data_IF_986237843839
#
_entry.id   IF_986237843839
#
_cell.length_a   1.000
_cell.length_b   1.000
_cell.length_c   1.000
_cell.angle_alpha   90.00
_cell.angle_beta   90.00
_cell.angle_gamma   90.00
#
_symmetry.space_group_name_H-M   'P 1'
#
loop_
_entity.id
_entity.type
_entity.pdbx_description
1 polymer ?
#
# COMPACT_ATOMS: atom_id res chain seq x y z
N UNK A 1 -68.35 -7.90 -12.23
CA UNK A 1 -69.73 -7.45 -11.27
C UNK A 1 -70.30 -8.75 -10.89
N UNK A 2 -70.16 -9.11 -9.69
CA UNK A 2 -71.84 -9.68 -9.41
C UNK A 2 -71.42 -9.79 -8.22
N UNK A 3 -71.77 -9.52 -6.97
CA UNK A 3 -71.65 -9.67 -5.40
C UNK A 3 -72.29 -10.37 -5.04
N UNK A 4 -71.82 -10.78 -3.27
CA UNK A 4 -73.13 -11.43 -2.31
C UNK A 4 -72.78 -12.76 -1.77
N UNK A 5 -72.92 -13.03 -0.50
CA UNK A 5 -72.51 -11.45 0.53
C UNK A 5 -72.37 -12.52 2.03
N UNK A 6 -71.71 -12.05 3.10
CA UNK A 6 -71.40 -11.45 4.68
C UNK A 6 -71.22 -13.02 5.32
N UNK A 7 -71.06 -13.22 5.89
CA UNK A 7 -71.32 -13.69 7.55
C UNK A 7 -70.40 -13.15 8.48
N UNK A 8 -71.36 -12.60 9.60
CA UNK A 8 -70.53 -11.73 10.83
C UNK A 8 -69.91 -12.89 11.51
N UNK A 9 -69.08 -12.74 12.82
CA UNK A 9 -69.49 -13.04 14.21
C UNK A 9 -68.11 -12.46 14.67
N UNK A 10 -68.75 -11.50 16.25
CA UNK A 10 -67.71 -11.05 16.75
C UNK A 10 -66.98 -12.01 17.77
N UNK A 11 -65.96 -12.17 18.34
CA UNK A 11 -66.04 -12.11 19.61
C UNK A 11 -64.72 -11.99 20.36
N UNK A 12 -64.89 -11.18 21.29
CA UNK A 12 -64.34 -10.22 22.05
C UNK A 12 -63.58 -10.94 23.50
N UNK A 13 -62.52 -11.39 23.92
CA UNK A 13 -61.94 -12.05 24.95
C UNK A 13 -61.01 -11.45 24.89
N UNK A 14 -60.76 -10.39 26.13
CA UNK A 14 -59.54 -9.52 26.82
C UNK A 14 -59.30 -10.65 28.61
N UNK A 15 -58.05 -11.06 28.15
CA UNK A 15 -57.94 -11.23 29.74
C UNK A 15 -56.38 -10.33 29.71
N UNK A 16 -56.25 -9.80 31.00
CA UNK A 16 -55.06 -8.69 31.56
C UNK A 16 -53.84 -9.95 32.08
N UNK A 17 -53.02 -8.81 32.36
CA UNK A 17 -52.16 -8.98 33.17
C UNK A 17 -51.35 -10.11 33.32
N UNK A 18 -49.58 -10.11 33.45
CA UNK A 18 -48.95 -10.08 34.03
C UNK A 18 -47.62 -10.31 34.02
N UNK A 19 -46.03 -9.45 34.61
CA UNK A 19 -45.12 -9.71 34.53
C UNK A 19 -44.24 -9.65 33.06
N UNK A 20 -43.37 -8.83 33.32
CA UNK A 20 -42.35 -9.42 33.72
C UNK A 20 -40.73 -9.06 32.37
N UNK A 21 -40.05 -7.89 32.98
CA UNK A 21 -38.63 -7.55 32.64
C UNK A 21 -38.02 -7.05 31.18
N UNK A 22 -38.00 -5.76 31.01
CA UNK A 22 -36.68 -5.29 29.89
C UNK A 22 -35.41 -6.33 29.81
N UNK A 23 -34.98 -6.39 28.74
CA UNK A 23 -33.91 -7.08 28.45
C UNK A 23 -33.49 -6.00 27.62
N UNK A 24 -32.91 -4.69 27.90
CA UNK A 24 -31.52 -4.27 26.96
C UNK A 24 -30.49 -5.22 27.18
N UNK A 25 -30.52 -5.82 25.54
CA UNK A 25 -29.44 -6.42 25.51
C UNK A 25 -28.00 -5.63 25.55
N UNK A 26 -27.20 -6.04 26.59
CA UNK A 26 -26.14 -5.72 27.05
C UNK A 26 -25.03 -6.65 26.06
N UNK A 27 -24.49 -5.62 25.45
CA UNK A 27 -22.85 -5.64 24.48
C UNK A 27 -22.12 -6.68 25.65
N UNK A 28 -21.93 -7.59 25.94
CA UNK A 28 -20.85 -8.31 26.18
C UNK A 28 -20.01 -7.65 25.25
N UNK A 29 -18.69 -7.12 26.06
CA UNK A 29 -17.39 -7.17 25.67
C UNK A 29 -16.39 -8.26 25.86
N UNK A 30 -16.20 -8.92 24.83
CA UNK A 30 -15.69 -10.37 24.60
C UNK A 30 -14.06 -9.91 24.95
N UNK A 31 -14.05 -10.73 25.99
CA UNK A 31 -12.63 -10.50 26.44
C UNK A 31 -10.95 -11.09 25.94
N UNK A 32 -11.39 -11.72 24.45
CA UNK A 32 -11.02 -12.04 23.87
C UNK A 32 -10.68 -11.45 22.37
N UNK A 33 -11.58 -10.02 22.12
CA UNK A 33 -11.43 -8.94 21.63
C UNK A 33 -9.62 -8.28 21.90
N UNK A 34 -8.66 -8.55 21.61
CA UNK A 34 -7.58 -8.11 21.79
C UNK A 34 -7.53 -6.86 21.24
N UNK A 35 -7.08 -5.79 22.17
CA UNK A 35 -6.85 -4.51 21.92
C UNK A 35 -5.87 -3.85 20.97
N UNK A 36 -5.59 -4.36 20.01
CA UNK A 36 -3.94 -4.37 19.08
C UNK A 36 -4.43 -2.95 18.07
N UNK A 37 -5.72 -2.71 17.86
CA UNK A 37 -5.75 -1.88 16.52
C UNK A 37 -6.11 -0.70 16.67
N UNK A 38 -5.93 -0.17 18.03
CA UNK A 38 -6.06 1.38 18.16
C UNK A 38 -5.48 2.19 18.98
N UNK A 39 -3.74 2.00 18.19
CA UNK A 39 -2.81 2.96 18.74
C UNK A 39 -2.42 3.62 17.68
N UNK A 40 -2.58 3.99 16.51
CA UNK A 40 -2.70 4.09 14.62
C UNK A 40 -2.45 5.78 14.44
N UNK A 41 -2.57 6.46 14.98
CA UNK A 41 -1.83 8.05 14.55
C UNK A 41 -0.80 8.23 14.95
N UNK A 42 -0.38 8.04 16.55
CA UNK A 42 0.89 8.59 17.15
C UNK A 42 2.95 7.75 16.97
N UNK A 43 1.97 6.61 16.24
CA UNK A 43 2.77 5.57 15.97
C UNK A 43 3.78 5.19 14.63
N UNK A 44 3.82 6.61 14.35
CA UNK A 44 4.54 6.82 13.01
C UNK A 44 5.83 7.68 12.78
N UNK A 45 6.21 8.36 14.37
CA UNK A 45 7.36 8.73 14.58
C UNK A 45 8.47 7.88 14.46
N UNK A 46 8.59 6.94 15.20
CA UNK A 46 9.15 5.67 15.44
C UNK A 46 9.54 5.35 14.23
N UNK A 47 8.60 5.16 12.99
CA UNK A 47 8.98 4.57 11.85
C UNK A 47 10.69 5.16 11.01
N UNK A 48 10.61 6.78 11.38
CA UNK A 48 11.59 7.56 11.01
C UNK A 48 12.59 7.45 11.40
N UNK A 49 12.37 7.39 12.79
CA UNK A 49 13.86 6.98 13.46
C UNK A 49 14.23 5.51 12.66
N UNK A 50 13.56 4.59 12.96
CA UNK A 50 13.97 2.82 12.66
C UNK A 50 14.56 3.03 11.20
N UNK A 51 13.74 4.08 10.52
CA UNK A 51 14.40 4.05 9.10
C UNK A 51 15.69 4.75 8.90
N UNK A 52 16.03 6.02 10.08
CA UNK A 52 17.00 6.22 10.35
C UNK A 52 18.25 5.69 11.09
N UNK A 53 17.88 4.60 11.56
CA UNK A 53 19.14 3.75 12.24
C UNK A 53 20.03 3.14 11.30
N UNK A 54 20.99 2.57 11.71
CA UNK A 54 22.06 1.93 11.36
C UNK A 54 21.76 0.45 11.04
N UNK A 55 20.90 -0.34 11.95
CA UNK A 55 21.05 -1.32 11.99
C UNK A 55 19.59 -2.06 10.90
N UNK A 56 20.27 -2.64 9.96
CA UNK A 56 19.49 -3.00 9.00
C UNK A 56 17.65 -4.27 9.20
N UNK A 57 18.31 -4.18 10.60
CA UNK A 57 16.72 -5.09 11.70
C UNK A 57 15.66 -4.35 11.71
N UNK A 58 15.77 -3.06 12.30
CA UNK A 58 15.23 -1.76 12.26
C UNK A 58 14.20 -1.07 10.93
N UNK A 59 15.07 -1.00 9.85
CA UNK A 59 14.75 -0.78 8.83
C UNK A 59 14.16 -1.62 7.85
N UNK A 60 14.19 -2.81 8.38
CA UNK A 60 12.99 -4.10 7.49
C UNK A 60 11.75 -3.94 8.10
N UNK A 61 11.87 -3.84 9.51
CA UNK A 61 11.00 -3.90 9.74
C UNK A 61 10.02 -2.51 10.32
N UNK A 62 10.27 -1.26 10.23
CA UNK A 62 9.65 -0.13 9.80
C UNK A 62 9.42 -0.23 8.01
N UNK A 63 10.07 -0.74 7.37
CA UNK A 63 9.36 -1.01 6.08
C UNK A 63 8.26 -1.82 6.02
N UNK A 64 8.27 -3.25 6.30
CA UNK A 64 7.45 -4.07 6.61
C UNK A 64 5.79 -3.18 6.97
N UNK A 65 6.37 -2.91 7.82
CA UNK A 65 4.97 -1.55 8.69
C UNK A 65 4.20 -0.94 7.61
N UNK A 66 5.32 0.25 6.74
CA UNK A 66 4.74 0.77 5.92
C UNK A 66 4.18 0.29 4.68
N UNK A 67 4.52 -0.73 4.21
CA UNK A 67 3.89 -1.23 3.09
C UNK A 67 2.70 -1.96 3.80
N UNK A 68 2.89 -2.55 5.04
CA UNK A 68 1.11 -3.12 5.13
C UNK A 68 0.19 -1.58 5.74
N UNK A 69 0.85 -0.43 5.65
CA UNK A 69 -0.14 0.47 5.70
C UNK A 69 -0.59 1.14 4.47
N UNK A 70 0.29 1.03 3.60
CA UNK A 70 0.00 0.80 2.21
C UNK A 70 -1.23 0.72 1.95
N UNK A 71 -0.64 -1.01 2.20
CA UNK A 71 -1.47 -2.08 1.36
C UNK A 71 -3.09 -1.63 1.81
N UNK A 72 -3.24 -1.25 3.08
CA UNK A 72 -4.47 -1.11 4.00
C UNK A 72 -5.39 0.49 3.36
N UNK A 73 -4.47 0.87 2.55
CA UNK A 73 -4.93 2.10 1.52
C UNK A 73 -4.69 3.48 2.52
N UNK A 74 -3.89 3.20 3.61
CA UNK A 74 -3.36 4.11 4.23
C UNK A 74 -2.32 5.25 4.12
N UNK A 75 -1.98 6.08 3.21
CA UNK A 75 -0.97 7.46 2.95
C UNK A 75 0.12 7.29 4.30
N UNK A 76 1.19 7.29 3.95
CA UNK A 76 2.51 7.28 3.86
C UNK A 76 3.50 7.97 3.32
N UNK A 77 2.68 9.16 2.45
CA UNK A 77 3.67 9.91 1.37
C UNK A 77 4.54 10.90 2.37
N UNK A 78 4.23 10.93 3.93
CA UNK A 78 5.21 11.69 4.62
C UNK A 78 6.24 11.00 5.47
N UNK A 79 6.28 9.52 4.95
CA UNK A 79 7.51 8.80 5.11
C UNK A 79 8.90 8.91 3.99
N UNK A 80 8.25 9.61 2.79
CA UNK A 80 9.25 9.64 1.49
C UNK A 80 10.38 9.69 1.87
N UNK A 81 11.01 10.98 2.06
CA UNK A 81 12.50 11.16 2.07
C UNK A 81 13.20 10.36 3.23
N UNK A 82 12.61 9.57 4.20
CA UNK A 82 13.28 8.97 5.37
C UNK A 82 13.14 7.80 4.45
N UNK A 83 12.33 7.15 3.29
CA UNK A 83 12.56 5.68 2.83
C UNK A 83 13.52 6.04 1.54
N UNK A 84 13.26 7.04 0.74
CA UNK A 84 14.79 7.73 0.03
C UNK A 84 15.86 7.47 0.20
N UNK A 85 16.25 7.79 1.51
CA UNK A 85 17.71 7.71 2.30
C UNK A 85 17.89 5.92 1.91
N UNK A 86 17.31 4.99 2.30
CA UNK A 86 17.29 3.76 2.11
C UNK A 86 17.89 3.24 0.85
N UNK A 87 17.26 3.50 -0.18
CA UNK A 87 17.36 3.21 -1.87
C UNK A 87 18.72 2.21 -1.82
N UNK A 88 19.72 3.00 -1.00
CA UNK A 88 21.19 2.49 -1.40
C UNK A 88 21.12 1.16 -0.33
N UNK A 89 20.34 0.96 0.52
CA UNK A 89 20.81 -0.44 1.33
C UNK A 89 21.24 -1.45 0.74
N UNK A 90 22.30 -2.69 1.60
CA UNK A 90 23.08 -3.11 1.12
C UNK A 90 22.05 -4.56 1.01
N UNK A 91 20.71 -4.62 2.04
CA UNK A 91 20.47 -5.12 2.49
C UNK A 91 18.76 -5.37 1.53
N UNK A 92 19.02 -6.71 0.79
CA UNK A 92 18.37 -6.93 -0.33
C UNK A 92 16.53 -7.17 0.09
N UNK A 93 16.50 -7.15 1.29
CA UNK A 93 14.86 -7.33 1.43
C UNK A 93 14.39 -5.92 1.90
N UNK A 94 15.13 -4.86 2.44
CA UNK A 94 14.79 -3.35 2.82
C UNK A 94 14.57 -2.60 1.27
N UNK A 95 15.71 -3.01 0.23
CA UNK A 95 15.66 -2.07 -1.02
C UNK A 95 14.68 -3.08 -1.71
N UNK A 96 14.13 -4.29 -1.70
CA UNK A 96 12.61 -4.64 -2.31
C UNK A 96 11.36 -3.56 -1.78
N UNK A 97 11.56 -3.70 -0.74
CA UNK A 97 10.09 -3.37 -0.43
C UNK A 97 9.99 -1.50 -0.80
N UNK A 98 11.66 -0.92 -0.26
CA UNK A 98 11.67 0.59 -0.89
C UNK A 98 11.00 0.82 -2.32
N UNK A 99 11.82 -0.69 -2.99
CA UNK A 99 10.88 0.19 -4.36
C UNK A 99 9.74 -0.33 -4.13
N UNK A 100 8.71 -1.34 -4.09
CA UNK A 100 7.53 -1.13 -4.01
C UNK A 100 6.96 0.04 -3.56
N UNK A 101 7.44 0.91 -2.33
CA UNK A 101 7.13 2.05 -1.79
C UNK A 101 7.18 3.15 -2.63
N UNK A 102 8.41 3.42 -3.19
CA UNK A 102 8.70 4.34 -4.49
C UNK A 102 7.77 4.05 -5.64
N UNK A 103 7.57 3.12 -5.97
CA UNK A 103 6.66 2.86 -7.37
C UNK A 103 5.31 3.42 -6.96
N UNK A 104 4.87 3.42 -6.07
CA UNK A 104 3.62 4.50 -5.64
C UNK A 104 3.45 5.55 -5.37
N UNK A 105 4.29 6.09 -4.87
CA UNK A 105 4.49 7.39 -4.20
C UNK A 105 5.49 8.38 -5.16
N UNK A 106 6.16 8.08 -6.18
CA UNK A 106 7.48 8.40 -6.60
C UNK A 106 6.80 10.01 -7.51
N UNK A 107 5.27 8.90 -8.57
CA UNK A 107 4.36 9.76 -9.39
C UNK A 107 4.09 11.68 -8.50
N UNK A 108 3.54 11.02 -7.04
CA UNK A 108 3.23 12.34 -6.45
C UNK A 108 4.22 13.25 -5.67
N UNK A 109 5.18 12.41 -5.51
CA UNK A 109 6.94 13.09 -4.75
C UNK A 109 7.86 13.00 -6.31
N UNK A 110 7.87 13.59 -7.07
CA UNK A 110 8.48 13.41 -8.01
C UNK A 110 9.97 14.76 -8.08
N UNK A 111 9.84 15.53 -7.21
CA UNK A 111 11.35 16.38 -7.00
C UNK A 111 12.21 15.25 -6.04
N UNK A 112 11.77 14.71 -4.90
CA UNK A 112 12.39 13.90 -3.96
C UNK A 112 12.85 12.39 -4.54
N UNK A 113 12.39 11.88 -5.52
CA UNK A 113 12.70 10.88 -6.46
C UNK A 113 13.59 10.99 -7.42
N UNK A 114 13.77 12.37 -8.00
CA UNK A 114 14.74 12.82 -8.80
C UNK A 114 16.30 12.72 -7.81
N UNK A 115 15.97 12.80 -6.19
CA UNK A 115 17.65 12.51 -6.04
C UNK A 115 17.84 11.22 -5.60
N UNK A 116 16.98 10.25 -6.25
CA UNK A 116 17.86 9.01 -6.25
C UNK A 116 17.63 8.40 -8.01
N UNK A 117 17.54 8.95 -9.06
CA UNK A 117 17.73 8.67 -10.21
C UNK A 117 19.26 8.05 -10.47
N UNK A 118 19.98 8.28 -10.63
CA UNK A 118 21.55 7.58 -10.19
C UNK A 118 21.75 6.43 -9.52
N UNK A 119 20.98 6.08 -8.85
CA UNK A 119 21.07 4.98 -7.92
C UNK A 119 20.38 3.93 -8.65
N UNK A 120 18.96 4.06 -9.09
CA UNK A 120 18.01 3.50 -10.08
C UNK A 120 19.13 3.35 -11.45
N UNK A 121 19.73 4.09 -11.83
CA UNK A 121 20.46 3.35 -13.32
C UNK A 121 21.56 2.44 -12.87
N UNK A 122 21.99 2.99 -11.94
CA UNK A 122 23.04 1.79 -11.41
C UNK A 122 22.38 -0.08 -11.40
N UNK A 123 21.18 0.26 -10.27
CA UNK A 123 20.51 -0.83 -10.41
C UNK A 123 19.99 -1.78 -11.37
N UNK A 124 20.05 -0.66 -12.34
CA UNK A 124 19.27 -1.92 -14.05
C UNK A 124 20.27 -2.39 -14.28
N UNK A 125 21.98 -2.06 -13.76
CA UNK A 125 22.96 -3.42 -14.07
C UNK A 125 23.13 -4.20 -13.13
N UNK A 126 22.72 -4.55 -12.43
CA UNK A 126 22.96 -5.32 -11.32
C UNK A 126 22.52 -6.88 -11.81
N UNK A 127 23.37 -7.46 -11.21
CA UNK A 127 22.78 -9.10 -11.92
C UNK A 127 21.79 -9.73 -11.20
N UNK A 128 21.05 -9.26 -10.13
CA UNK A 128 19.77 -9.35 -10.08
C UNK A 128 18.52 -9.02 -10.32
N UNK A 129 17.95 -9.99 -11.30
CA UNK A 129 17.12 -9.76 -12.46
C UNK A 129 15.42 -9.10 -11.51
N UNK A 130 15.47 -9.06 -10.62
CA UNK A 130 14.30 -8.20 -9.40
C UNK A 130 14.70 -6.97 -8.83
N UNK A 131 16.23 -6.49 -8.81
CA UNK A 131 16.40 -5.56 -8.91
C UNK A 131 16.58 -4.74 -10.11
N UNK A 132 16.88 -5.30 -11.47
CA UNK A 132 16.78 -4.53 -12.38
C UNK A 132 15.23 -4.39 -12.40
N UNK A 133 14.26 -5.17 -12.46
CA UNK A 133 13.21 -4.66 -12.41
C UNK A 133 12.34 -3.90 -12.03
N UNK A 134 12.52 -3.66 -10.51
CA UNK A 134 12.15 -3.11 -9.10
C UNK A 134 12.54 -1.73 -9.53
N UNK A 135 13.95 -1.44 -10.21
CA UNK A 135 14.26 -0.24 -10.91
C UNK A 135 13.84 0.59 -11.90
N UNK A 136 13.63 -0.20 -12.99
CA UNK A 136 12.95 -0.06 -13.89
C UNK A 136 11.31 0.65 -13.54
N UNK A 137 10.59 -0.30 -12.72
CA UNK A 137 9.40 0.42 -12.31
C UNK A 137 9.54 1.59 -11.71
N UNK A 138 10.20 2.03 -10.50
CA UNK A 138 10.17 3.11 -9.83
C UNK A 138 10.35 4.34 -10.74
N UNK A 139 11.87 4.11 -11.60
CA UNK A 139 12.61 5.36 -12.49
C UNK A 139 11.11 5.28 -13.66
N UNK A 140 10.41 4.93 -14.10
CA UNK A 140 9.10 4.84 -14.87
C UNK A 140 7.70 5.27 -14.04
N UNK A 141 7.54 5.19 -13.03
CA UNK A 141 6.77 6.17 -12.63
C UNK A 141 7.38 7.61 -12.17
N UNK A 142 8.41 8.18 -12.27
CA UNK A 142 8.93 9.61 -12.16
C UNK A 142 8.81 10.29 -13.40
N UNK A 143 7.56 10.58 -13.79
CA UNK A 143 6.81 11.24 -14.39
C UNK A 143 7.26 13.03 -14.86
N UNK A 144 8.58 13.24 -14.75
CA UNK A 144 9.43 14.43 -15.22
C UNK A 144 10.19 14.42 -16.68
N UNK A 145 9.49 16.01 -17.20
CA UNK A 145 10.32 15.63 -18.75
C UNK A 145 11.56 15.55 -18.84
N UNK A 146 12.00 15.71 -18.30
CA UNK A 146 13.61 16.03 -17.79
C UNK A 146 14.50 14.96 -18.21
N UNK A 147 13.91 13.99 -17.48
CA UNK A 147 14.51 12.38 -17.24
C UNK A 147 14.15 11.74 -18.73
N UNK A 148 12.86 12.06 -19.24
CA UNK A 148 12.11 11.08 -20.20
C UNK A 148 13.53 10.00 -20.88
N UNK A 149 14.78 11.10 -21.61
CA UNK A 149 15.47 10.07 -22.22
C UNK A 149 16.41 9.31 -22.00
N UNK A 150 16.33 9.76 -20.16
CA UNK A 150 16.98 8.38 -19.61
C UNK A 150 16.03 7.45 -19.30
N UNK A 151 14.88 7.48 -19.04
CA UNK A 151 13.81 5.93 -18.79
C UNK A 151 13.53 5.80 -20.02
N UNK A 152 13.73 6.25 -21.16
CA UNK A 152 13.71 5.32 -22.56
C UNK A 152 14.45 4.90 -22.34
N UNK A 153 15.85 5.49 -22.38
CA UNK A 153 16.86 4.17 -22.96
C UNK A 153 16.84 3.19 -21.94
N UNK A 154 16.56 3.35 -20.58
CA UNK A 154 16.62 1.91 -19.69
C UNK A 154 15.27 0.79 -20.07
N UNK A 155 14.00 1.41 -20.51
CA UNK A 155 13.31 0.72 -21.35
C UNK A 155 13.81 0.40 -22.44
N UNK A 156 14.43 0.44 -23.53
CA UNK A 156 15.06 0.29 -24.42
C UNK A 156 15.99 -0.92 -24.12
N UNK A 157 17.15 -0.51 -23.21
CA UNK A 157 17.83 -1.63 -22.82
C UNK A 157 17.51 -2.98 -22.17
N UNK A 158 16.47 -2.74 -20.98
CA UNK A 158 15.16 -3.54 -20.45
C UNK A 158 14.84 -4.59 -21.45
N UNK A 159 14.32 -3.79 -22.62
CA UNK A 159 13.68 -4.70 -23.53
C UNK A 159 14.34 -5.88 -24.36
N UNK A 160 15.37 -5.70 -24.53
CA UNK A 160 16.71 -6.89 -24.87
C UNK A 160 17.09 -7.34 -23.58
N UNK A 161 16.45 -7.05 -22.16
CA UNK A 161 17.32 -7.77 -20.99
C UNK A 161 17.14 -9.89 -21.17
N UNK A 162 18.31 -10.46 -20.66
CA UNK A 162 18.20 -11.70 -20.67
C UNK A 162 16.71 -12.32 -19.80
N UNK A 163 16.53 -11.75 -18.89
CA UNK A 163 15.19 -12.44 -17.96
C UNK A 163 14.24 -12.07 -18.74
N UNK A 164 13.44 -12.99 -18.47
CA UNK A 164 11.60 -12.26 -19.36
C UNK A 164 11.00 -11.74 -18.54
N UNK A 165 11.39 -11.67 -17.03
CA UNK A 165 10.55 -10.56 -16.52
C UNK A 165 10.61 -9.12 -16.17
N UNK A 166 12.37 -9.21 -16.49
CA UNK A 166 12.71 -7.34 -17.06
C UNK A 166 11.91 -7.16 -17.94
N UNK A 167 12.10 -8.01 -19.41
CA UNK A 167 11.32 -7.86 -20.64
C UNK A 167 9.74 -7.57 -20.87
N UNK A 168 9.02 -8.08 -19.80
CA UNK A 168 7.68 -8.53 -19.37
C UNK A 168 7.16 -6.56 -18.68
N UNK A 169 8.48 -6.50 -18.01
CA UNK A 169 8.37 -4.92 -17.40
C UNK A 169 8.57 -3.51 -17.75
N UNK A 170 9.78 -3.90 -18.77
CA UNK A 170 10.58 -3.08 -20.02
C UNK A 170 8.60 -2.47 -20.86
N UNK A 171 7.71 -3.78 -21.05
CA UNK A 171 6.41 -3.66 -22.04
C UNK A 171 5.48 -2.58 -21.07
N UNK A 172 5.69 -2.83 -19.79
CA UNK A 172 4.45 -1.93 -19.24
C UNK A 172 5.14 -0.80 -18.73
N UNK A 173 6.42 -0.41 -18.69
CA UNK A 173 6.74 0.84 -18.69
C UNK A 173 6.61 1.50 -20.06
N UNK A 174 6.58 1.21 -21.05
CA UNK A 174 6.01 1.68 -22.09
C UNK A 174 4.81 2.83 -22.14
N UNK A 175 3.74 2.55 -21.69
CA UNK A 175 2.58 3.20 -21.60
C UNK A 175 2.69 5.08 -21.08
N UNK A 176 3.73 4.35 -19.81
CA UNK A 176 4.05 5.66 -17.97
C UNK A 176 4.73 6.82 -19.07
N UNK A 177 5.67 6.28 -20.40
CA UNK A 177 6.53 7.86 -21.33
C UNK A 177 5.69 8.92 -21.36
N UNK A 178 4.60 8.56 -21.76
CA UNK A 178 3.89 9.20 -22.76
C UNK A 178 2.46 10.43 -21.80
N UNK A 179 2.44 9.97 -20.47
CA UNK A 179 2.26 10.27 -19.49
C UNK A 179 2.27 11.57 -19.04
#
# INVERSE_FOLDING_TARGET
MLSSPSNNMTNNSSYSNDRGSSFEAEYAVDPASGGFFNADFKKHDDLKEMLDSNKDSLKLEAMKRIIGMVAKGRDASMLFPAVVKNVVSKNIEVKKLVYVYLERYAEEQQDLALLSISTFQRALKEPNQLIRAGALRVLSSIRVKVISPIVMLAIKDASADMSPYVRKTAAHAIPKLNG
#
